data_IF_325175038582
#
_entry.id   IF_325175038582
#
_cell.length_a   1.000
_cell.length_b   1.000
_cell.length_c   1.000
_cell.angle_alpha   90.00
_cell.angle_beta   90.00
_cell.angle_gamma   90.00
#
_symmetry.space_group_name_H-M   'P 1'
#
loop_
_entity.id
_entity.type
_entity.pdbx_description
1 polymer ?
#
# COMPACT_ATOMS: atom_id res chain seq x y z
N UNK A 1 -17.82 -17.55 24.54
CA UNK A 1 -17.73 -18.10 22.69
C UNK A 1 -18.66 -17.38 22.33
N UNK A 2 -18.28 -15.82 21.92
CA UNK A 2 -19.61 -15.02 21.39
C UNK A 2 -19.53 -15.00 19.86
N UNK A 3 -20.96 -15.47 19.64
CA UNK A 3 -21.34 -15.13 17.99
C UNK A 3 -21.59 -14.41 17.24
N UNK A 4 -20.23 -13.07 17.54
CA UNK A 4 -20.17 -11.83 16.50
C UNK A 4 -18.66 -12.04 15.62
N UNK A 5 -19.35 -13.31 14.87
CA UNK A 5 -18.12 -13.36 14.18
C UNK A 5 -18.47 -12.87 12.34
N UNK A 6 -19.64 -12.12 12.49
CA UNK A 6 -20.10 -11.47 11.13
C UNK A 6 -20.34 -10.24 11.05
N UNK A 7 -19.11 -9.62 11.77
CA UNK A 7 -19.27 -7.94 11.45
C UNK A 7 -18.76 -7.04 10.35
N UNK A 8 -19.60 -6.04 9.83
CA UNK A 8 -19.07 -5.25 8.64
C UNK A 8 -17.71 -5.38 7.79
N UNK A 9 -16.98 -5.38 8.90
CA UNK A 9 -15.17 -4.84 8.68
C UNK A 9 -14.62 -6.40 8.03
N UNK A 10 -15.33 -7.55 8.63
CA UNK A 10 -15.21 -8.84 8.32
C UNK A 10 -15.13 -8.88 6.15
N UNK A 11 -16.48 -8.76 6.07
CA UNK A 11 -17.01 -8.09 4.84
C UNK A 11 -16.35 -7.12 3.95
N UNK A 12 -15.65 -5.95 4.28
CA UNK A 12 -14.84 -5.14 3.67
C UNK A 12 -13.53 -5.96 3.39
N UNK A 13 -13.01 -6.52 4.52
CA UNK A 13 -11.74 -7.32 4.09
C UNK A 13 -11.97 -8.21 3.52
N UNK A 14 -12.53 -9.13 2.92
CA UNK A 14 -13.18 -9.88 2.08
C UNK A 14 -12.36 -9.26 0.84
N UNK A 15 -13.90 -8.23 0.64
CA UNK A 15 -14.17 -7.77 -0.68
C UNK A 15 -12.52 -6.66 -0.97
N UNK A 16 -11.66 -6.05 -0.17
CA UNK A 16 -10.43 -5.63 -0.12
C UNK A 16 -9.79 -6.54 -0.76
N UNK A 17 -9.15 -8.18 -0.36
CA UNK A 17 -8.71 -8.99 -0.44
C UNK A 17 -9.13 -10.01 -2.19
N UNK A 18 -10.24 -9.55 -2.65
CA UNK A 18 -10.49 -10.03 -3.60
C UNK A 18 -10.20 -9.11 -4.67
N UNK A 19 -10.65 -7.74 -4.77
CA UNK A 19 -10.72 -6.81 -5.48
C UNK A 19 -8.91 -6.16 -5.88
N UNK A 20 -8.43 -6.38 -4.68
CA UNK A 20 -6.60 -6.41 -4.96
C UNK A 20 -6.28 -7.30 -5.32
N UNK A 21 -6.40 -8.80 -5.44
CA UNK A 21 -6.20 -9.64 -5.95
C UNK A 21 -6.33 -9.99 -7.64
N UNK A 22 -7.52 -9.19 -7.76
CA UNK A 22 -8.14 -9.58 -8.67
C UNK A 22 -7.15 -8.54 -9.69
N UNK A 23 -7.45 -6.93 -8.74
CA UNK A 23 -6.38 -6.12 -9.70
C UNK A 23 -4.71 -6.60 -10.24
N UNK A 24 -4.22 -7.23 -9.04
CA UNK A 24 -3.05 -7.72 -9.08
C UNK A 24 -3.01 -8.84 -10.24
N UNK A 25 -3.91 -9.61 -10.44
CA UNK A 25 -3.65 -10.73 -11.42
C UNK A 25 -3.79 -9.43 -12.82
N UNK A 26 -4.99 -8.44 -13.37
CA UNK A 26 -5.17 -7.71 -14.48
C UNK A 26 -3.63 -7.09 -14.52
N UNK A 27 -3.12 -6.63 -13.60
CA UNK A 27 -2.03 -5.54 -14.10
C UNK A 27 -0.80 -6.79 -14.28
N UNK A 28 -0.51 -7.74 -13.86
CA UNK A 28 0.62 -8.72 -13.57
C UNK A 28 0.29 -9.24 -15.04
N UNK A 29 -0.18 -9.53 -15.80
CA UNK A 29 -0.61 -10.36 -17.20
C UNK A 29 -0.46 -9.30 -18.21
N UNK A 30 0.55 -7.87 -17.89
CA UNK A 30 0.69 -7.02 -18.66
C UNK A 30 1.96 -6.68 -18.78
N UNK A 31 2.48 -7.00 -17.63
CA UNK A 31 4.13 -6.47 -17.74
C UNK A 31 4.63 -6.84 -15.82
N UNK A 32 4.76 -8.65 -16.26
CA UNK A 32 5.02 -9.61 -15.11
C UNK A 32 6.16 -9.39 -14.50
N UNK A 33 7.49 -8.69 -15.09
CA UNK A 33 8.74 -8.60 -14.35
C UNK A 33 8.73 -7.27 -13.57
N UNK A 34 8.16 -6.05 -14.20
CA UNK A 34 7.69 -4.79 -13.35
C UNK A 34 7.21 -4.87 -12.34
N UNK A 35 5.92 -5.66 -12.18
CA UNK A 35 4.70 -5.56 -11.22
C UNK A 35 5.80 -6.70 -10.10
N UNK A 36 6.05 -7.63 -10.85
CA UNK A 36 6.78 -8.31 -9.26
C UNK A 36 7.93 -7.60 -8.84
N UNK A 37 9.02 -6.81 -9.55
CA UNK A 37 9.97 -5.89 -8.60
C UNK A 37 8.77 -5.27 -7.70
N UNK A 38 8.30 -4.38 -8.08
CA UNK A 38 7.48 -3.18 -8.07
C UNK A 38 6.50 -4.09 -6.49
N UNK A 39 5.79 -5.08 -6.73
CA UNK A 39 5.23 -6.03 -5.43
C UNK A 39 5.88 -6.14 -4.54
N UNK A 40 6.69 -7.16 -4.60
CA UNK A 40 7.90 -7.16 -3.70
C UNK A 40 8.46 -6.13 -2.93
N UNK A 41 9.35 -5.18 -3.64
CA UNK A 41 9.52 -4.13 -2.95
C UNK A 41 8.43 -3.54 -1.74
N UNK A 42 7.40 -3.27 -2.55
CA UNK A 42 6.62 -2.56 -1.61
C UNK A 42 5.97 -3.42 -0.64
N UNK A 43 5.37 -4.11 -0.54
CA UNK A 43 5.31 -5.65 0.49
C UNK A 43 6.39 -5.40 1.50
N UNK A 44 8.04 -5.60 1.13
CA UNK A 44 8.84 -5.50 2.30
C UNK A 44 8.75 -4.19 3.01
N UNK A 45 8.68 -3.01 2.28
CA UNK A 45 8.84 -1.83 2.93
C UNK A 45 7.77 -1.58 3.67
N UNK A 46 6.56 -1.58 3.18
CA UNK A 46 5.29 -1.34 3.76
C UNK A 46 5.46 -2.02 5.15
N UNK A 47 5.38 -3.53 5.03
CA UNK A 47 5.27 -4.11 6.10
C UNK A 47 6.31 -3.55 7.34
N UNK A 48 8.04 -3.55 6.80
CA UNK A 48 9.03 -2.89 7.47
C UNK A 48 8.59 -1.50 8.75
N UNK A 49 7.79 -0.70 8.03
CA UNK A 49 7.46 0.75 8.54
C UNK A 49 5.86 0.37 8.73
N UNK A 50 5.08 0.18 8.37
CA UNK A 50 3.86 -0.47 9.34
C UNK A 50 4.47 -0.85 10.57
N UNK A 51 5.19 -1.80 10.93
CA UNK A 51 5.44 -2.04 11.82
C UNK A 51 6.31 -1.14 12.93
N UNK A 52 7.16 -0.32 12.52
CA UNK A 52 7.91 0.91 13.20
C UNK A 52 6.70 1.02 13.76
N UNK A 53 5.83 2.43 13.27
CA UNK A 53 4.38 2.73 13.76
C UNK A 53 3.75 2.36 14.83
N UNK A 54 3.02 0.95 14.27
CA UNK A 54 2.96 0.29 15.42
C UNK A 54 3.30 0.28 16.73
N UNK A 55 5.04 -0.23 16.59
CA UNK A 55 5.36 -0.37 17.80
C UNK A 55 6.16 0.97 18.50
N UNK A 56 6.06 1.91 17.70
CA UNK A 56 6.14 3.48 18.30
C UNK A 56 4.91 3.93 18.76
N UNK A 57 3.57 3.22 18.68
CA UNK A 57 2.42 3.38 19.27
C UNK A 57 1.65 4.58 18.97
N UNK A 58 2.30 4.89 17.62
CA UNK A 58 1.07 5.75 16.94
C UNK A 58 0.01 5.57 16.13
N UNK A 59 -0.59 4.24 15.86
CA UNK A 59 -1.20 3.79 15.44
C UNK A 59 -1.61 2.46 16.09
N UNK A 60 -2.75 1.65 16.38
CA UNK A 60 -3.19 0.75 15.92
C UNK A 60 -4.36 0.10 14.95
N UNK A 61 -4.34 -1.33 15.22
CA UNK A 61 -5.21 -2.60 14.29
C UNK A 61 -6.27 -3.11 15.25
N UNK A 62 -7.07 -2.34 15.86
CA UNK A 62 -7.65 -3.42 16.64
C UNK A 62 -8.68 -4.57 16.18
N UNK A 63 -8.80 -4.83 14.84
CA UNK A 63 -9.74 -5.67 14.08
C UNK A 63 -8.73 -5.59 12.81
N UNK A 64 -7.99 -6.99 13.15
CA UNK A 64 -6.67 -7.23 11.95
C UNK A 64 -6.92 -8.61 11.92
N UNK A 65 -6.49 -9.50 10.93
CA UNK A 65 -6.45 -11.03 10.83
C UNK A 65 -5.57 -11.92 11.43
N UNK A 66 -4.20 -11.69 11.70
CA UNK A 66 -3.53 -11.96 12.40
C UNK A 66 -2.95 -11.29 13.76
N UNK A 67 -3.92 -11.64 14.46
CA UNK A 67 -3.82 -11.09 15.90
C UNK A 67 -2.58 -11.37 16.41
N UNK A 68 -2.21 -12.65 16.44
CA UNK A 68 -0.69 -12.96 17.28
C UNK A 68 0.77 -12.91 16.12
N UNK A 69 0.45 -12.83 14.97
CA UNK A 69 1.56 -13.08 14.15
C UNK A 69 2.17 -11.31 13.62
N UNK A 70 1.07 -11.11 13.48
CA UNK A 70 1.46 -9.23 13.12
C UNK A 70 0.60 -8.26 14.47
N UNK A 71 0.63 -6.98 14.41
CA UNK A 71 0.45 -5.92 14.72
C UNK A 71 0.09 -4.29 14.22
N UNK A 72 0.29 -5.07 12.97
CA UNK A 72 -0.29 -4.54 11.56
C UNK A 72 -1.38 -4.77 11.02
N UNK A 73 -2.07 -4.51 10.32
CA UNK A 73 -3.37 -4.64 9.26
C UNK A 73 -2.46 -5.49 8.04
N UNK A 74 -2.60 -7.06 7.83
CA UNK A 74 -2.36 -7.92 7.15
C UNK A 74 -2.07 -7.16 5.34
N UNK A 75 -4.16 -7.17 4.90
CA UNK A 75 -4.47 -6.91 3.69
C UNK A 75 -3.64 -5.63 3.52
N UNK A 76 -3.57 -4.71 4.37
CA UNK A 76 -3.25 -3.13 3.58
C UNK A 76 -1.28 -3.30 3.42
N UNK A 77 -0.93 -3.77 4.18
CA UNK A 77 0.75 -3.80 3.83
C UNK A 77 1.05 -4.65 2.82
N UNK A 78 0.64 -6.01 3.15
CA UNK A 78 1.31 -6.98 2.17
C UNK A 78 0.26 -7.41 0.36
N UNK A 79 -1.08 -6.34 0.52
CA UNK A 79 -1.49 -6.81 -0.55
C UNK A 79 -2.03 -5.72 -1.10
N UNK A 80 -2.98 -4.86 -0.67
CA UNK A 80 -3.79 -3.26 -0.72
C UNK A 80 -2.36 -2.36 -1.46
N UNK A 81 -1.59 -1.87 -0.68
CA UNK A 81 -0.78 -1.29 -0.91
C UNK A 81 0.12 -1.49 -1.96
N UNK A 82 0.77 -2.33 -2.36
CA UNK A 82 2.31 -3.42 -2.66
C UNK A 82 1.20 -3.05 -3.94
N UNK A 83 -0.35 -3.36 -4.24
CA UNK A 83 -1.03 -3.67 -5.31
C UNK A 83 -1.15 -2.15 -6.08
N UNK A 84 -1.74 -1.21 -5.25
CA UNK A 84 -1.70 0.02 -5.40
C UNK A 84 -0.59 0.84 -6.03
N UNK A 85 0.62 0.49 -5.03
CA UNK A 85 1.96 0.79 -6.09
C UNK A 85 2.33 0.24 -7.22
N UNK A 86 1.95 -0.92 -7.56
CA UNK A 86 2.15 -1.22 -9.08
C UNK A 86 1.20 -0.48 -10.05
N UNK A 87 0.10 0.00 -9.84
CA UNK A 87 -0.53 0.50 -10.97
C UNK A 87 -0.15 1.99 -11.04
N UNK A 88 0.81 2.25 -9.54
CA UNK A 88 0.91 3.70 -9.65
C UNK A 88 2.12 4.16 -10.87
N UNK A 89 3.42 2.93 -10.44
CA UNK A 89 4.45 2.47 -11.06
C UNK A 89 4.48 2.22 -12.85
N UNK A 90 3.17 1.59 -13.02
CA UNK A 90 2.97 0.75 -14.48
C UNK A 90 1.72 2.23 -15.26
N UNK A 91 1.54 3.25 -14.94
CA UNK A 91 0.64 3.97 -14.94
C UNK A 91 1.16 5.12 -15.24
N UNK A 92 2.39 5.66 -14.38
CA UNK A 92 3.34 6.71 -14.33
C UNK A 92 3.60 7.58 -15.59
N UNK A 93 2.78 8.51 -15.28
CA UNK A 93 3.72 9.73 -16.85
C UNK A 93 4.63 10.24 -16.87
N UNK A 94 5.53 9.09 -17.85
CA UNK A 94 7.22 9.04 -18.06
C UNK A 94 7.30 10.81 -18.58
N UNK A 95 6.41 11.12 -19.77
CA UNK A 95 6.90 12.28 -20.71
C UNK A 95 5.92 13.75 -20.13
N UNK A 96 5.75 13.94 -19.00
CA UNK A 96 5.06 15.06 -18.16
C UNK A 96 6.05 15.81 -17.86
N UNK A 97 5.80 17.04 -17.29
CA UNK A 97 6.52 17.80 -16.61
C UNK A 97 6.71 17.36 -15.01
N UNK A 98 7.82 17.84 -14.56
CA UNK A 98 7.99 17.43 -13.02
C UNK A 98 6.80 17.70 -12.04
N UNK A 99 6.28 18.81 -12.27
CA UNK A 99 4.83 19.54 -11.34
C UNK A 99 3.88 18.46 -11.57
N UNK A 100 3.40 17.93 -13.10
CA UNK A 100 2.50 17.01 -13.24
C UNK A 100 2.74 15.43 -12.86
N UNK A 101 4.52 15.02 -12.35
CA UNK A 101 4.61 13.93 -11.99
C UNK A 101 4.69 13.70 -10.28
N UNK A 102 4.53 15.01 -9.92
CA UNK A 102 4.95 15.17 -8.51
C UNK A 102 3.13 14.80 -8.08
N UNK A 103 2.86 16.03 -8.56
CA UNK A 103 0.81 15.50 -8.38
C UNK A 103 0.34 14.63 -8.64
N UNK A 104 0.92 13.55 -9.72
CA UNK A 104 0.55 12.03 -9.96
C UNK A 104 0.59 11.12 -8.46
N UNK A 105 1.85 11.46 -7.92
CA UNK A 105 1.97 10.87 -6.48
C UNK A 105 1.16 11.58 -5.69
N UNK A 106 0.93 13.08 -5.61
CA UNK A 106 0.05 13.66 -4.53
C UNK A 106 -1.40 13.25 -4.53
N UNK A 107 -1.60 12.56 -5.92
CA UNK A 107 -2.82 12.74 -6.06
C UNK A 107 -3.01 11.27 -5.12
N UNK A 108 -2.72 10.21 -5.41
CA UNK A 108 -2.82 9.00 -4.80
C UNK A 108 -2.47 9.01 -3.59
N UNK A 109 -1.68 9.66 -3.11
CA UNK A 109 -1.29 9.33 -1.69
C UNK A 109 -2.47 10.71 -0.82
N UNK A 110 -2.91 11.57 -1.89
CA UNK A 110 -4.21 12.13 -0.78
C UNK A 110 -5.68 10.89 -1.09
N UNK A 111 -5.83 10.29 -2.02
CA UNK A 111 -6.85 10.14 -2.01
C UNK A 111 -6.54 8.12 -1.22
N UNK A 112 -5.31 7.93 -0.95
CA UNK A 112 -5.29 6.91 0.04
C UNK A 112 -5.51 7.94 1.88
N UNK A 113 -4.69 8.59 1.96
CA UNK A 113 -5.45 9.45 3.13
C UNK A 113 -6.73 9.62 3.15
N UNK A 114 -7.65 10.20 2.22
CA UNK A 114 -8.75 10.38 2.84
C UNK A 114 -9.50 9.09 2.71
N UNK A 115 -8.90 8.12 2.59
CA UNK A 115 -9.57 6.44 2.31
C UNK A 115 -9.26 5.98 3.52
N UNK A 116 -8.11 5.87 4.00
CA UNK A 116 -7.66 5.64 5.58
C UNK A 116 -8.49 6.28 7.00
N UNK A 117 -8.58 7.77 6.38
CA UNK A 117 -9.79 8.83 7.33
C UNK A 117 -10.82 8.31 7.41
N UNK A 118 -11.43 7.62 6.32
CA UNK A 118 -12.96 6.96 6.10
C UNK A 118 -12.86 5.82 7.05
N UNK A 119 -11.76 4.73 7.07
CA UNK A 119 -12.21 3.54 7.35
C UNK A 119 -11.84 4.12 8.77
N UNK A 120 -10.61 5.20 9.40
CA UNK A 120 -10.71 5.16 10.77
C UNK A 120 -12.21 5.51 11.65
N UNK A 121 -13.05 6.70 10.44
CA UNK A 121 -14.03 7.28 11.45
C UNK A 121 -15.37 6.17 11.27
N UNK A 122 -15.27 5.25 10.12
CA UNK A 122 -16.37 4.68 10.15
C UNK A 122 -16.47 2.62 10.84
N UNK A 123 -15.04 2.17 10.97
CA UNK A 123 -14.86 0.98 11.09
C UNK A 123 -13.72 1.01 12.28
N UNK A 124 -13.58 -0.24 12.90
CA UNK A 124 -12.69 -0.35 13.91
C UNK A 124 -11.27 -1.06 13.31
N UNK A 125 -10.98 -0.63 11.93
CA UNK A 125 -10.14 -1.57 11.54
C UNK A 125 -8.57 -0.73 11.39
N UNK A 126 -8.86 0.53 11.74
CA UNK A 126 -7.47 1.47 12.00
C UNK A 126 -8.03 2.28 13.45
N UNK A 127 -6.91 2.83 14.07
CA UNK A 127 -7.16 4.28 14.84
C UNK A 127 -5.80 4.74 15.38
N UNK A 128 -6.02 6.08 14.94
CA UNK A 128 -4.65 6.89 15.67
C UNK A 128 -4.65 7.40 16.69
N UNK A 129 -3.64 6.84 17.44
CA UNK A 129 -2.90 7.59 18.54
C UNK A 129 -2.81 8.66 19.03
N UNK A 130 -1.74 8.96 18.10
CA UNK A 130 -0.59 10.15 17.95
C UNK A 130 -0.47 10.32 16.37
N UNK A 131 -0.88 9.57 15.48
CA UNK A 131 -0.95 9.70 14.35
C UNK A 131 -1.66 10.89 13.42
N UNK A 132 -1.08 11.62 13.11
CA UNK A 132 -1.96 13.01 12.18
C UNK A 132 -1.96 12.34 10.77
N UNK A 133 -2.95 12.97 9.66
CA UNK A 133 -3.32 12.68 8.61
C UNK A 133 -1.85 13.11 7.78
N UNK A 134 -1.19 14.06 7.89
CA UNK A 134 -0.18 14.43 6.85
C UNK A 134 1.22 13.25 7.34
N UNK A 135 1.49 12.58 8.02
CA UNK A 135 2.12 11.44 8.42
C UNK A 135 1.60 10.23 7.12
N UNK A 136 0.39 10.16 7.41
CA UNK A 136 0.04 9.25 5.95
C UNK A 136 0.60 9.55 4.98
N UNK A 137 -0.01 10.87 4.47
CA UNK A 137 0.12 11.53 3.39
C UNK A 137 1.79 11.56 3.01
N UNK A 138 2.89 11.93 3.86
CA UNK A 138 4.19 12.16 3.28
C UNK A 138 4.65 10.72 3.47
N UNK A 139 4.34 9.55 4.08
CA UNK A 139 4.75 8.04 4.25
C UNK A 139 4.47 8.02 3.36
N UNK A 140 2.99 7.60 2.42
CA UNK A 140 2.65 7.41 1.11
C UNK A 140 3.40 7.93 0.34
N UNK A 141 3.66 9.01 0.15
CA UNK A 141 4.52 10.22 -1.21
C UNK A 141 5.50 9.27 -1.00
N UNK A 142 6.41 8.99 -0.29
CA UNK A 142 7.76 9.18 -0.32
C UNK A 142 7.91 7.80 -0.48
N UNK A 143 7.21 6.61 -0.31
CA UNK A 143 7.46 5.56 -0.26
C UNK A 143 6.79 4.89 -1.68
N UNK A 144 6.05 5.56 -2.21
CA UNK A 144 5.24 5.61 -3.75
C UNK A 144 7.22 6.28 -4.70
N UNK A 145 7.05 6.66 -4.24
CA UNK A 145 8.49 7.93 -4.98
C UNK A 145 10.12 6.96 -5.03
N UNK A 146 10.03 5.99 -3.59
CA UNK A 146 11.34 4.99 -3.56
C UNK A 146 10.97 4.07 -4.56
N UNK A 147 9.16 3.19 -4.23
CA UNK A 147 9.21 2.46 -5.22
C UNK A 147 9.58 2.67 -6.86
N UNK A 148 9.47 4.08 -7.40
CA UNK A 148 9.51 4.09 -8.24
C UNK A 148 11.15 4.19 -8.90
N UNK A 149 11.68 4.89 -7.94
CA UNK A 149 13.56 4.83 -7.96
C UNK A 149 13.87 3.65 -7.90
N UNK A 150 13.36 2.56 -7.31
CA UNK A 150 13.71 1.09 -7.21
C UNK A 150 13.29 0.75 -8.88
N UNK A 151 12.15 0.97 -9.53
CA UNK A 151 12.01 -0.19 -10.72
C UNK A 151 12.85 0.23 -11.60
N UNK A 152 13.18 1.93 -11.59
CA UNK A 152 14.28 2.69 -12.48
C UNK A 152 15.30 1.91 -12.99
N UNK A 153 16.02 2.03 -11.37
CA UNK A 153 17.16 1.53 -11.08
C UNK A 153 16.88 0.09 -11.19
N UNK A 154 16.25 -1.18 -11.12
CA UNK A 154 16.36 -2.46 -11.12
C UNK A 154 16.34 -3.25 -12.70
N UNK A 155 15.34 -2.05 -13.29
CA UNK A 155 14.91 -2.00 -15.14
C UNK A 155 16.34 -1.73 -15.64
N UNK A 156 17.37 -0.58 -15.03
CA UNK A 156 18.01 -0.44 -16.12
C UNK A 156 19.60 -1.65 -15.76
N UNK A 157 19.58 -2.02 -14.81
CA UNK A 157 20.65 -2.92 -14.58
C UNK A 157 20.39 -4.26 -15.10
N UNK A 158 19.05 -4.51 -15.39
CA UNK A 158 18.45 -5.83 -16.48
C UNK A 158 19.00 -5.45 -17.80
N UNK A 159 19.06 -4.68 -18.53
CA UNK A 159 19.61 -3.95 -19.29
C UNK A 159 21.46 -3.80 -19.96
N UNK A 160 21.70 -3.56 -19.21
CA UNK A 160 23.51 -3.71 -19.12
C UNK A 160 23.91 -4.69 -18.95
N UNK A 161 23.35 -5.63 -18.40
CA UNK A 161 23.83 -7.27 -18.44
C UNK A 161 23.57 -7.92 -19.40
N UNK A 162 23.00 -7.96 -20.79
CA UNK A 162 22.44 -8.77 -21.97
C UNK A 162 23.28 -7.99 -22.70
N UNK A 163 23.98 -7.31 -22.88
CA UNK A 163 25.46 -6.95 -23.78
C UNK A 163 26.62 -7.18 -22.92
#
# INVERSE_FOLDING_TARGET
MNLAYWTLERWLLIAVYVISAAALLKIHRTQPRKVQAVFLFQQCSSWILGLLVVEAGLLDYPIREFRVATRTSFAFEFLVFPVIACYVNMYYPRQARPLLKFGYFAAYASGGTILEYLIEKYTELITYTGWAWYWTFLSVMLSLGASRLFLVWFMDQGKSRVH
#
